data_IF_743068815598
#
_entry.id   IF_743068815598
#
_cell.length_a   1.000
_cell.length_b   1.000
_cell.length_c   1.000
_cell.angle_alpha   90.00
_cell.angle_beta   90.00
_cell.angle_gamma   90.00
#
_symmetry.space_group_name_H-M   'P 1'
#
loop_
_entity.id
_entity.type
_entity.pdbx_description
1 polymer ?
#
# COMPACT_ATOMS: atom_id res chain seq x y z
N UNK A 1 -15.30 8.24 -3.28
CA UNK A 1 -13.77 8.06 -2.50
C UNK A 1 -13.66 8.84 -1.19
N UNK A 2 -14.48 9.92 -0.88
CA UNK A 2 -14.18 10.07 0.47
C UNK A 2 -14.50 9.22 1.64
N UNK A 3 -15.73 8.47 1.80
CA UNK A 3 -16.19 7.59 2.42
C UNK A 3 -15.21 6.19 2.80
N UNK A 4 -14.55 6.22 1.39
CA UNK A 4 -13.21 4.92 1.57
C UNK A 4 -12.13 5.21 2.31
N UNK A 5 -11.87 6.25 2.78
CA UNK A 5 -10.73 6.53 3.52
C UNK A 5 -11.16 6.14 5.23
N UNK A 6 -10.10 5.36 5.52
CA UNK A 6 -10.44 5.22 6.88
C UNK A 6 -9.98 6.27 7.82
N UNK A 7 -11.08 6.13 8.88
CA UNK A 7 -11.24 7.74 9.53
C UNK A 7 -9.86 8.22 10.03
N UNK A 8 -8.87 7.46 10.79
CA UNK A 8 -7.88 7.29 11.34
C UNK A 8 -6.52 7.79 10.47
N UNK A 9 -7.16 7.71 9.14
CA UNK A 9 -5.72 8.14 8.43
C UNK A 9 -5.32 9.33 8.02
N UNK A 10 -6.48 10.39 8.12
CA UNK A 10 -6.83 12.24 8.51
C UNK A 10 -6.45 12.74 9.46
N UNK A 11 -6.38 11.78 10.84
CA UNK A 11 -6.17 11.81 12.10
C UNK A 11 -4.68 11.96 12.37
N UNK A 12 -4.35 10.42 12.15
CA UNK A 12 -2.93 10.35 12.18
C UNK A 12 -1.80 10.85 11.49
N UNK A 13 -2.42 11.70 10.63
CA UNK A 13 -1.65 12.48 8.72
C UNK A 13 -1.36 13.78 9.85
N UNK A 14 -2.46 14.27 10.49
CA UNK A 14 -2.61 15.53 10.81
C UNK A 14 -1.37 15.58 12.05
N UNK A 15 -1.85 14.83 13.37
CA UNK A 15 -0.91 14.27 14.44
C UNK A 15 0.22 14.37 14.35
N UNK A 16 0.88 13.17 13.04
CA UNK A 16 2.05 12.91 12.46
C UNK A 16 2.84 14.65 12.00
N UNK A 17 2.28 15.47 11.33
CA UNK A 17 2.30 16.45 10.41
C UNK A 17 2.85 17.54 11.30
N UNK A 18 2.04 17.78 12.59
CA UNK A 18 2.00 18.72 13.31
C UNK A 18 3.52 18.71 14.26
N UNK A 19 3.73 17.17 14.86
CA UNK A 19 4.92 17.13 15.31
C UNK A 19 6.14 16.81 14.71
N UNK A 20 5.93 16.36 13.40
CA UNK A 20 7.13 16.74 12.59
C UNK A 20 7.72 18.21 12.15
N UNK A 21 6.38 18.68 12.40
CA UNK A 21 6.59 20.48 11.67
C UNK A 21 7.20 21.03 13.32
N UNK A 22 6.88 20.42 14.27
CA UNK A 22 7.85 21.24 15.84
C UNK A 22 8.97 20.54 15.88
N UNK A 23 9.56 19.29 15.17
CA UNK A 23 10.53 18.80 15.83
C UNK A 23 11.77 19.91 14.58
N UNK A 24 11.19 19.87 13.35
CA UNK A 24 11.96 21.03 12.53
C UNK A 24 12.25 22.07 12.80
N UNK A 25 11.22 22.43 13.53
CA UNK A 25 11.23 23.81 13.85
C UNK A 25 12.20 24.29 15.10
N UNK A 26 12.30 23.20 15.88
CA UNK A 26 13.57 23.32 17.11
C UNK A 26 15.04 22.72 16.22
N UNK A 27 15.39 22.00 15.11
CA UNK A 27 16.21 21.65 14.56
C UNK A 27 16.95 23.18 14.15
N UNK A 28 16.08 23.94 13.31
CA UNK A 28 16.27 24.87 12.74
C UNK A 28 16.62 26.22 13.60
N UNK A 29 15.86 26.42 14.56
CA UNK A 29 16.20 27.37 15.71
C UNK A 29 17.50 27.07 16.85
N UNK A 30 17.99 25.65 16.75
CA UNK A 30 18.87 25.51 17.08
C UNK A 30 20.33 25.65 16.15
N UNK A 31 20.18 26.51 15.03
CA UNK A 31 21.58 26.42 14.01
C UNK A 31 21.98 25.20 13.71
N UNK A 32 22.72 24.39 14.64
CA UNK A 32 22.79 23.00 14.19
C UNK A 32 22.02 22.37 14.19
N UNK A 33 21.48 21.95 14.25
CA UNK A 33 19.87 21.50 13.53
C UNK A 33 19.89 21.40 11.82
N UNK A 34 20.02 22.69 11.15
CA UNK A 34 20.27 22.68 10.14
C UNK A 34 20.90 21.50 9.22
N UNK A 35 22.33 21.49 9.85
CA UNK A 35 23.23 20.63 9.22
C UNK A 35 22.93 19.27 9.41
N UNK A 36 22.33 18.85 10.28
CA UNK A 36 21.61 17.19 10.43
C UNK A 36 20.73 17.33 9.11
N UNK A 37 20.15 18.52 9.18
CA UNK A 37 18.28 18.40 8.24
C UNK A 37 19.04 18.38 6.70
N UNK A 38 20.42 19.01 6.57
CA UNK A 38 21.14 19.23 5.05
C UNK A 38 21.65 17.49 4.65
N UNK A 39 22.41 17.22 5.64
CA UNK A 39 23.15 15.99 5.94
C UNK A 39 21.78 14.79 5.59
N UNK A 40 21.30 14.75 6.71
CA UNK A 40 19.57 13.78 6.50
C UNK A 40 19.05 13.74 4.78
N UNK A 41 18.67 14.93 4.31
CA UNK A 41 18.58 14.97 2.89
C UNK A 41 19.39 14.19 2.01
N UNK A 42 20.83 14.37 2.15
CA UNK A 42 21.81 14.31 1.19
C UNK A 42 22.17 12.91 1.26
N UNK A 43 21.77 12.37 2.10
CA UNK A 43 22.01 10.38 2.96
C UNK A 43 20.62 9.94 2.31
N UNK A 44 19.79 10.33 2.97
CA UNK A 44 18.17 10.04 2.44
C UNK A 44 18.12 9.79 0.32
N UNK A 45 18.18 10.91 0.03
CA UNK A 45 18.60 11.20 -1.71
C UNK A 45 19.81 9.92 -2.09
N UNK A 46 20.96 9.75 -1.82
CA UNK A 46 21.93 9.34 -1.90
C UNK A 46 21.10 7.90 -2.00
N UNK A 47 21.17 7.49 -0.60
CA UNK A 47 20.56 5.96 -0.57
C UNK A 47 18.89 5.57 -1.26
N UNK A 48 18.27 6.18 -1.24
CA UNK A 48 17.18 6.31 -2.51
C UNK A 48 17.16 6.44 -3.27
N UNK A 49 18.05 7.13 -3.95
CA UNK A 49 18.41 7.33 -5.46
C UNK A 49 19.44 5.62 -5.99
N UNK A 50 20.09 5.02 -4.83
CA UNK A 50 20.86 3.46 -5.49
C UNK A 50 19.69 2.85 -5.23
N UNK A 51 18.68 2.75 -4.41
CA UNK A 51 17.73 1.70 -4.39
C UNK A 51 17.00 1.34 -5.68
N UNK A 52 16.34 3.13 -6.17
CA UNK A 52 15.64 2.97 -7.22
C UNK A 52 16.24 2.77 -8.35
N UNK A 53 17.95 3.36 -8.61
CA UNK A 53 18.96 2.44 -9.65
C UNK A 53 18.77 1.00 -9.28
N UNK A 54 19.11 0.40 -8.32
CA UNK A 54 18.75 -1.16 -8.66
C UNK A 54 17.96 -1.59 -8.51
N UNK A 55 16.25 -1.53 -8.34
CA UNK A 55 15.23 -2.15 -8.78
C UNK A 55 15.26 -1.59 -10.86
N UNK A 56 15.66 0.06 -11.13
CA UNK A 56 15.18 0.07 -12.42
C UNK A 56 16.83 -0.94 -13.26
N UNK A 57 17.61 -0.91 -12.98
CA UNK A 57 18.90 -2.02 -13.01
C UNK A 57 18.51 -3.04 -13.71
N UNK A 58 18.03 -3.74 -12.48
CA UNK A 58 18.34 -5.13 -12.23
C UNK A 58 16.42 -5.44 -12.95
N UNK A 59 15.26 -5.01 -12.26
CA UNK A 59 13.79 -5.46 -12.44
C UNK A 59 13.69 -4.92 -14.27
N UNK A 60 12.72 -6.40 -14.50
CA UNK A 60 12.11 -6.10 -15.90
C UNK A 60 10.84 -5.08 -15.58
N UNK A 61 11.24 -4.15 -16.31
CA UNK A 61 10.26 -2.85 -16.76
C UNK A 61 9.02 -3.69 -17.71
N UNK A 62 7.18 -3.75 -16.40
CA UNK A 62 6.42 -3.60 -17.53
C UNK A 62 6.16 -2.95 -18.38
N UNK A 63 5.74 -3.73 -19.94
CA UNK A 63 5.45 -2.59 -21.42
C UNK A 63 4.58 -3.70 -22.24
N UNK A 64 3.92 -3.00 -23.19
CA UNK A 64 2.97 -3.57 -23.83
C UNK A 64 3.91 -4.59 -24.62
N UNK A 65 5.44 -4.94 -24.55
CA UNK A 65 6.05 -5.98 -25.19
C UNK A 65 6.67 -6.63 -23.83
N UNK A 66 6.89 -6.48 -22.70
CA UNK A 66 7.07 -7.15 -22.05
C UNK A 66 6.09 -7.27 -20.49
N UNK A 67 5.30 -8.52 -20.31
CA UNK A 67 4.20 -8.98 -19.58
C UNK A 67 3.10 -8.06 -19.77
N UNK A 68 2.86 -8.26 -21.35
CA UNK A 68 1.80 -7.51 -22.05
C UNK A 68 0.18 -7.63 -20.69
N UNK A 69 -0.03 -8.72 -20.35
CA UNK A 69 -1.26 -9.25 -19.78
C UNK A 69 -1.10 -8.07 -17.86
N UNK A 70 0.03 -8.19 -17.81
CA UNK A 70 0.21 -6.95 -16.62
C UNK A 70 -0.02 -5.75 -17.03
N UNK A 71 0.35 -5.09 -17.94
CA UNK A 71 0.29 -4.06 -18.30
C UNK A 71 -1.00 -3.47 -18.99
N UNK A 72 -1.66 -4.22 -19.17
CA UNK A 72 -2.94 -4.09 -20.08
C UNK A 72 -3.90 -3.97 -18.67
N UNK A 73 -3.69 -4.94 -17.87
CA UNK A 73 -4.30 -4.88 -16.41
C UNK A 73 -4.18 -3.56 -15.74
N UNK A 74 -3.02 -3.05 -15.84
CA UNK A 74 -2.38 -2.01 -14.97
C UNK A 74 -2.88 -0.44 -15.79
N UNK A 75 -3.26 -0.75 -16.86
CA UNK A 75 -3.51 0.62 -17.95
C UNK A 75 -4.99 0.18 -17.42
N UNK A 76 -5.64 -0.54 -17.30
CA UNK A 76 -7.45 -0.70 -16.98
C UNK A 76 -7.72 0.12 -15.65
N UNK A 77 -6.79 -0.73 -14.63
CA UNK A 77 -6.72 -0.12 -13.09
C UNK A 77 -6.65 1.40 -13.44
N UNK A 78 -5.77 1.73 -13.75
CA UNK A 78 -5.11 3.31 -13.91
C UNK A 78 -5.81 3.75 -14.53
N UNK A 79 -6.57 3.84 -15.30
CA UNK A 79 -7.98 4.25 -15.87
C UNK A 79 -9.33 4.37 -15.10
N UNK A 80 -9.69 3.45 -14.52
CA UNK A 80 -10.58 3.21 -13.16
C UNK A 80 -10.38 4.10 -12.47
N UNK A 81 -9.39 4.16 -12.11
CA UNK A 81 -8.58 4.72 -10.61
C UNK A 81 -8.58 6.31 -11.49
N UNK A 82 -8.30 6.63 -12.25
CA UNK A 82 -8.00 8.20 -12.80
C UNK A 82 -6.68 8.55 -12.34
N UNK A 83 -5.77 7.80 -12.18
CA UNK A 83 -4.41 7.73 -12.07
C UNK A 83 -3.67 7.79 -13.40
N UNK A 84 -2.93 9.64 -13.47
CA UNK A 84 -1.86 10.25 -14.67
C UNK A 84 -0.83 10.66 -14.31
N UNK A 85 0.00 10.12 -14.85
CA UNK A 85 0.10 9.02 -15.36
C UNK A 85 0.24 7.98 -15.00
N UNK A 86 0.14 6.39 -15.65
CA UNK A 86 0.26 5.31 -14.87
C UNK A 86 1.28 4.89 -14.30
N UNK A 87 1.18 4.77 -13.28
CA UNK A 87 2.51 4.12 -12.81
C UNK A 87 3.59 3.53 -13.52
N UNK A 88 4.58 3.36 -13.23
CA UNK A 88 5.78 2.24 -14.23
C UNK A 88 5.60 1.16 -13.12
N UNK A 89 5.59 -0.04 -13.84
CA UNK A 89 5.79 -0.71 -13.02
C UNK A 89 7.14 -1.88 -13.26
N UNK A 90 8.01 -2.36 -12.02
CA UNK A 90 8.99 -3.13 -12.40
C UNK A 90 8.56 -4.54 -11.16
N UNK A 91 9.13 -5.94 -12.27
CA UNK A 91 9.02 -6.94 -11.52
C UNK A 91 10.34 -7.26 -11.14
N UNK A 92 10.27 -7.81 -9.98
CA UNK A 92 11.89 -8.38 -9.41
C UNK A 92 11.74 -9.77 -8.72
N UNK A 93 13.05 -10.52 -9.09
CA UNK A 93 12.56 -11.69 -8.06
C UNK A 93 13.22 -11.83 -6.57
N UNK A 94 12.34 -11.88 -6.07
CA UNK A 94 13.43 -12.07 -4.33
C UNK A 94 12.99 -13.43 -3.49
N UNK A 95 13.29 -14.46 -4.06
CA UNK A 95 14.01 -15.58 -3.55
C UNK A 95 12.98 -16.20 -3.10
N UNK A 96 11.45 -16.23 -3.48
CA UNK A 96 10.11 -16.89 -2.97
C UNK A 96 9.13 -15.63 -2.04
N UNK A 97 9.71 -14.56 -1.85
CA UNK A 97 8.76 -13.77 -1.03
C UNK A 97 8.07 -13.31 -1.63
N UNK A 98 6.82 -12.90 -1.13
CA UNK A 98 5.55 -12.53 -1.59
C UNK A 98 5.65 -10.29 -1.19
N UNK A 99 5.75 -9.96 -1.91
CA UNK A 99 5.55 -8.65 -1.96
C UNK A 99 5.32 -7.56 -3.03
N UNK A 100 4.79 -6.73 -2.96
CA UNK A 100 4.20 -5.82 -3.75
C UNK A 100 4.40 -4.29 -2.78
N UNK A 101 4.73 -3.17 -3.76
CA UNK A 101 4.89 -2.12 -3.10
C UNK A 101 5.06 -0.82 -3.82
N UNK A 102 4.30 0.69 -3.69
CA UNK A 102 4.43 1.60 -4.31
C UNK A 102 6.19 2.36 -3.91
N UNK A 103 6.64 3.09 -4.79
CA UNK A 103 7.60 4.16 -4.44
C UNK A 103 7.75 5.26 -5.36
N UNK A 104 8.28 5.92 -5.09
CA UNK A 104 8.54 7.06 -5.59
C UNK A 104 10.12 8.38 -5.61
N UNK A 105 10.35 8.43 -7.04
CA UNK A 105 11.98 9.49 -6.99
C UNK A 105 11.55 10.49 -7.72
N UNK A 106 12.01 11.55 -7.50
CA UNK A 106 11.51 12.29 -8.09
C UNK A 106 10.40 13.42 -8.94
N UNK A 107 9.43 12.56 -8.30
CA UNK A 107 8.29 13.03 -8.18
C UNK A 107 7.69 12.05 -9.41
N UNK A 108 8.23 11.20 -9.93
CA UNK A 108 7.70 9.61 -10.82
C UNK A 108 7.13 8.45 -9.81
N UNK A 109 5.84 8.15 -9.93
CA UNK A 109 5.51 7.28 -9.42
C UNK A 109 5.93 5.67 -10.00
N UNK A 110 6.21 4.87 -9.32
CA UNK A 110 6.83 3.54 -9.30
C UNK A 110 5.82 2.15 -8.84
N UNK A 111 5.49 1.20 -9.22
CA UNK A 111 5.45 0.01 -7.96
C UNK A 111 6.18 -1.26 -8.83
N UNK A 112 6.33 -1.56 -7.65
CA UNK A 112 7.25 -2.91 -7.83
C UNK A 112 6.43 -4.26 -7.28
N UNK A 113 6.35 -5.23 -8.34
CA UNK A 113 5.49 -6.44 -7.93
C UNK A 113 6.94 -7.18 -7.80
N UNK A 114 6.89 -8.50 -6.68
CA UNK A 114 7.77 -9.09 -7.13
C UNK A 114 7.51 -10.38 -8.04
N UNK A 115 7.81 -11.13 -8.67
CA UNK A 115 7.92 -12.50 -9.61
C UNK A 115 6.87 -13.29 -9.20
N UNK A 116 7.18 -13.57 -7.74
CA UNK A 116 6.02 -15.00 -6.79
C UNK A 116 4.60 -14.13 -6.97
N UNK A 117 4.36 -12.78 -6.75
CA UNK A 117 3.12 -12.29 -7.01
C UNK A 117 2.49 -12.50 -8.26
N UNK A 118 3.26 -11.94 -9.07
CA UNK A 118 2.66 -12.56 -10.80
C UNK A 118 2.58 -13.98 -11.52
N UNK A 119 2.95 -14.75 -10.60
CA UNK A 119 2.91 -15.70 -10.80
C UNK A 119 1.37 -16.68 -11.09
N UNK A 120 0.61 -15.71 -10.06
CA UNK A 120 -0.85 -15.78 -9.49
C UNK A 120 -1.36 -15.98 -10.54
N UNK A 121 -0.86 -14.58 -11.55
CA UNK A 121 -1.63 -14.24 -13.04
C UNK A 121 -2.12 -15.29 -13.63
N UNK A 122 -0.67 -16.20 -14.23
CA UNK A 122 -0.64 -16.90 -15.13
C UNK A 122 -1.11 -18.54 -14.52
N UNK A 123 -1.86 -19.23 -13.10
CA UNK A 123 -2.39 -19.96 -12.27
C UNK A 123 -3.65 -19.82 -12.74
N UNK A 124 -4.41 -18.63 -12.73
CA UNK A 124 -6.14 -18.16 -12.90
C UNK A 124 -6.05 -17.60 -11.66
N UNK A 125 -5.00 -16.60 -11.14
CA UNK A 125 -5.39 -15.54 -9.90
C UNK A 125 -5.42 -14.17 -10.27
N UNK A 126 -5.98 -13.52 -11.69
CA UNK A 126 -6.01 -12.21 -12.23
C UNK A 126 -6.71 -11.78 -11.27
N UNK A 127 -8.06 -12.13 -10.48
CA UNK A 127 -8.32 -11.21 -9.85
C UNK A 127 -7.97 -10.71 -8.38
N UNK A 128 -6.79 -11.40 -8.21
CA UNK A 128 -5.90 -11.43 -7.07
C UNK A 128 -4.89 -10.55 -7.39
N UNK A 129 -4.24 -10.64 -8.63
CA UNK A 129 -3.29 -9.89 -8.99
C UNK A 129 -3.98 -8.25 -9.45
N UNK A 130 -4.73 -8.48 -9.73
CA UNK A 130 -5.44 -6.85 -9.97
C UNK A 130 -5.96 -6.55 -8.59
N UNK A 131 -6.35 -6.91 -7.36
CA UNK A 131 -6.43 -6.28 -5.98
C UNK A 131 -5.10 -5.74 -5.86
N UNK A 132 -4.44 -6.61 -6.17
CA UNK A 132 -2.98 -6.03 -5.31
C UNK A 132 -2.47 -5.23 -6.10
N UNK A 133 -2.13 -4.86 -7.29
CA UNK A 133 -1.76 -3.37 -8.12
C UNK A 133 -3.20 -2.17 -7.91
N UNK A 134 -4.20 -2.78 -7.60
CA UNK A 134 -4.91 -1.99 -6.83
C UNK A 134 -5.07 -0.82 -5.63
N UNK A 135 -4.16 -1.66 -4.89
CA UNK A 135 -3.51 -1.62 -3.68
C UNK A 135 -2.69 -0.57 -3.60
N UNK A 136 -1.89 -0.92 -4.55
CA UNK A 136 -0.21 0.19 -4.60
C UNK A 136 -0.98 1.60 -5.43
N UNK A 137 -1.79 1.47 -6.15
CA UNK A 137 -2.29 1.92 -7.32
C UNK A 137 -2.99 3.22 -6.01
N UNK A 138 -3.80 2.54 -5.05
CA UNK A 138 -4.43 3.51 -4.02
C UNK A 138 -3.29 4.31 -3.46
N UNK A 139 -2.04 3.92 -2.82
CA UNK A 139 -1.09 4.54 -2.26
C UNK A 139 -0.87 5.92 -2.69
N UNK A 140 -0.66 5.52 -4.27
CA UNK A 140 -0.18 6.96 -5.30
C UNK A 140 -1.27 7.34 -5.21
N UNK A 141 -2.47 7.16 -6.08
CA UNK A 141 -3.50 8.10 -5.46
C UNK A 141 -3.81 8.98 -4.17
N UNK A 142 -3.52 8.34 -3.31
CA UNK A 142 -3.87 9.06 -1.90
C UNK A 142 -2.37 9.83 -1.39
N UNK A 143 -1.24 9.95 -2.32
CA UNK A 143 -0.43 10.24 -2.39
C UNK A 143 0.39 10.34 -0.89
N UNK A 144 0.14 9.08 -0.11
CA UNK A 144 1.04 8.73 1.20
C UNK A 144 2.81 8.68 0.76
N UNK A 145 3.17 8.49 -0.03
CA UNK A 145 4.57 8.77 -0.39
C UNK A 145 4.67 10.33 -0.39
N UNK A 146 4.35 11.17 -1.15
CA UNK A 146 4.75 12.98 -1.41
C UNK A 146 5.17 13.65 -0.02
N UNK A 147 4.42 13.24 0.94
CA UNK A 147 4.66 14.26 2.22
C UNK A 147 5.49 13.45 2.97
N UNK A 148 6.06 12.16 2.64
CA UNK A 148 7.08 11.22 3.81
C UNK A 148 8.07 11.85 4.15
N UNK A 149 8.89 12.84 3.43
CA UNK A 149 9.86 13.30 4.34
C UNK A 149 9.38 14.37 4.92
N UNK A 150 8.43 14.95 5.35
CA UNK A 150 7.95 16.16 5.95
C UNK A 150 7.08 15.73 7.33
N UNK A 151 6.92 13.96 7.18
CA UNK A 151 6.51 13.44 8.14
C UNK A 151 7.62 12.42 9.03
N UNK A 152 8.51 12.76 8.48
CA UNK A 152 10.03 11.74 9.09
C UNK A 152 9.83 11.73 9.84
N UNK A 153 10.28 13.22 10.74
CA UNK A 153 10.55 12.75 12.43
C UNK A 153 9.37 11.73 13.17
N UNK A 154 7.96 12.50 13.09
CA UNK A 154 6.71 11.42 13.63
C UNK A 154 6.90 10.01 13.30
N UNK A 155 7.42 9.54 12.22
CA UNK A 155 8.06 8.16 11.80
C UNK A 155 8.33 7.26 12.59
N UNK A 156 9.75 8.37 13.57
CA UNK A 156 10.01 7.55 14.27
C UNK A 156 9.98 7.72 15.59
N UNK A 157 8.68 8.34 16.51
CA UNK A 157 7.80 8.03 17.21
C UNK A 157 7.70 6.39 17.58
N UNK A 158 7.86 5.68 18.28
CA UNK A 158 6.91 4.20 18.80
C UNK A 158 5.55 4.61 18.52
N UNK A 159 5.07 3.69 17.66
CA UNK A 159 3.63 3.92 17.32
C UNK A 159 3.07 4.49 16.64
N UNK A 160 3.28 5.69 16.43
CA UNK A 160 3.03 6.44 15.93
C UNK A 160 2.64 6.26 14.54
N UNK A 161 4.16 6.47 13.53
CA UNK A 161 4.27 6.57 12.61
C UNK A 161 3.72 4.88 11.82
N UNK A 162 3.52 3.78 12.69
CA UNK A 162 3.08 2.63 12.09
C UNK A 162 1.49 2.91 12.46
N UNK A 163 1.14 3.64 13.80
CA UNK A 163 -0.26 3.78 13.31
C UNK A 163 -0.98 4.25 12.00
N UNK A 164 -0.35 5.61 11.45
CA UNK A 164 0.09 6.29 10.67
C UNK A 164 -0.56 5.50 8.98
N UNK A 165 1.07 4.41 9.60
CA UNK A 165 0.67 3.22 8.08
C UNK A 165 0.04 2.42 8.03
N UNK A 166 -0.46 1.93 9.00
CA UNK A 166 -1.64 0.84 9.50
C UNK A 166 -3.39 1.54 8.83
N UNK A 167 -3.57 2.86 9.06
CA UNK A 167 -4.67 3.51 8.97
C UNK A 167 -4.46 3.85 7.46
N UNK A 168 -3.03 3.96 6.59
CA UNK A 168 -3.07 3.95 5.21
C UNK A 168 -3.36 2.84 4.63
N UNK A 169 -2.98 1.45 5.08
CA UNK A 169 -3.10 -0.10 4.74
C UNK A 169 -4.30 -0.41 4.25
N UNK A 170 -5.68 0.34 5.43
CA UNK A 170 -7.03 0.03 5.54
C UNK A 170 -7.85 0.87 4.69
N UNK A 171 -7.13 2.47 4.24
CA UNK A 171 -7.97 3.34 2.96
C UNK A 171 -7.56 2.51 2.25
N UNK A 172 -6.01 1.90 1.52
CA UNK A 172 -5.89 1.16 0.12
C UNK A 172 -6.41 0.04 0.32
N UNK A 173 -6.61 -1.07 1.33
CA UNK A 173 -7.56 -1.66 1.02
C UNK A 173 -9.07 -1.71 0.72
N UNK A 174 -9.56 -1.13 1.12
CA UNK A 174 -11.46 -0.20 0.78
C UNK A 174 -11.16 -0.18 -0.54
N UNK A 175 -10.14 0.97 -0.98
CA UNK A 175 -10.18 1.40 -2.58
C UNK A 175 -9.96 0.39 -3.16
N UNK A 176 -8.79 -0.85 -2.93
CA UNK A 176 -8.79 -1.63 -3.94
C UNK A 176 -9.77 -2.75 -4.16
N UNK A 177 -10.49 -3.00 -2.68
CA UNK A 177 -11.83 -3.59 -2.71
C UNK A 177 -12.76 -3.41 -3.34
N UNK A 178 -13.10 -1.65 -3.50
CA UNK A 178 -13.59 -1.34 -4.19
C UNK A 178 -14.04 -1.51 -5.49
N UNK A 179 -12.63 -1.42 -6.60
CA UNK A 179 -12.06 -1.80 -8.02
C UNK A 179 -12.30 -2.91 -7.68
N UNK A 180 -11.74 -3.92 -7.46
CA UNK A 180 -11.54 -5.11 -7.53
C UNK A 180 -12.10 -6.11 -6.49
N UNK A 181 -13.20 -6.45 -5.98
CA UNK A 181 -14.08 -7.20 -5.47
C UNK A 181 -13.69 -8.39 -4.95
N UNK A 182 -13.92 -8.78 -6.70
CA UNK A 182 -13.66 -10.49 -6.57
C UNK A 182 -12.22 -11.05 -6.24
N UNK A 183 -11.30 -9.71 -6.40
CA UNK A 183 -9.75 -10.34 -5.81
C UNK A 183 -9.27 -9.93 -4.13
N UNK A 184 -10.37 -9.19 -3.31
CA UNK A 184 -10.06 -8.52 -2.29
C UNK A 184 -9.98 -10.06 -1.34
N UNK A 185 -10.16 -10.73 -1.00
CA UNK A 185 -10.20 -12.13 -0.65
C UNK A 185 -8.35 -12.76 -0.76
N UNK A 186 -8.66 -13.40 -2.07
CA UNK A 186 -7.66 -14.07 -2.29
C UNK A 186 -6.59 -13.34 -2.75
N UNK A 187 -6.40 -11.86 -2.84
CA UNK A 187 -5.27 -10.81 -3.03
C UNK A 187 -4.41 -10.81 -1.78
N UNK A 188 -5.63 -10.66 -0.34
CA UNK A 188 -4.54 -10.88 1.15
C UNK A 188 -4.38 -12.24 1.64
N UNK A 189 -5.07 -13.10 1.03
CA UNK A 189 -4.45 -14.56 1.49
C UNK A 189 -3.14 -15.37 0.91
N UNK A 190 -2.82 -14.68 -0.50
CA UNK A 190 -1.61 -14.79 -0.68
C UNK A 190 -0.73 -14.03 -0.28
N UNK A 191 -0.64 -13.11 0.56
CA UNK A 191 -0.07 -12.70 1.46
C UNK A 191 0.68 -13.52 2.72
N UNK A 192 -0.83 -14.38 2.85
CA UNK A 192 -0.79 -15.33 4.41
C UNK A 192 -0.50 -16.61 3.86
N UNK A 193 -0.85 -17.73 2.76
CA UNK A 193 -0.42 -18.49 2.57
C UNK A 193 0.36 -19.16 1.16
N UNK A 194 0.58 -17.83 0.62
CA UNK A 194 1.13 -17.83 -0.51
C UNK A 194 0.57 -18.09 -1.87
N UNK A 195 1.09 -18.30 -3.44
CA UNK A 195 0.62 -18.53 -4.54
C UNK A 195 -0.18 -19.89 -4.90
N UNK A 196 0.08 -20.68 -4.10
CA UNK A 196 -0.71 -22.09 -4.00
C UNK A 196 -1.61 -22.50 -2.84
N UNK A 197 -1.14 -21.99 -1.34
CA UNK A 197 -1.97 -22.75 -0.31
C UNK A 197 -3.45 -21.67 -0.18
N UNK A 198 -3.30 -20.65 -0.64
CA UNK A 198 -4.31 -19.33 -0.51
C UNK A 198 -5.40 -19.84 -0.85
N UNK A 199 -5.76 -20.90 -1.56
CA UNK A 199 -7.13 -21.34 -2.28
C UNK A 199 -8.03 -22.66 -1.69
N UNK A 200 -7.04 -23.44 -0.74
CA UNK A 200 -7.30 -23.94 0.18
C UNK A 200 -7.71 -23.32 1.76
N UNK A 201 -7.30 -21.62 1.95
CA UNK A 201 -8.04 -21.13 3.54
C UNK A 201 -8.97 -20.86 2.53
N UNK A 202 -10.02 -20.97 4.11
CA UNK A 202 -10.90 -20.39 3.95
C UNK A 202 -11.03 -19.53 4.37
N UNK A 203 -11.81 -17.87 3.84
CA UNK A 203 -11.58 -16.57 4.10
C UNK A 203 -12.16 -16.48 5.08
N UNK A 204 -13.37 -16.57 5.20
CA UNK A 204 -14.67 -16.26 6.68
C UNK A 204 -13.83 -16.79 8.29
N UNK A 205 -13.31 -18.46 7.84
CA UNK A 205 -12.35 -18.49 9.12
C UNK A 205 -11.46 -17.88 9.72
N UNK A 206 -10.64 -17.58 8.40
CA UNK A 206 -9.40 -16.72 8.68
C UNK A 206 -9.82 -15.73 8.78
N UNK A 207 -10.84 -14.58 8.72
CA UNK A 207 -11.33 -13.50 9.14
C UNK A 207 -11.72 -13.42 10.22
N UNK A 208 -12.66 -14.46 10.93
CA UNK A 208 -12.91 -15.05 12.57
C UNK A 208 -11.39 -15.37 13.15
N UNK A 209 -10.50 -15.55 12.76
CA UNK A 209 -9.41 -15.27 13.83
C UNK A 209 -8.99 -14.02 14.21
N UNK A 210 -9.22 -12.98 13.57
CA UNK A 210 -9.20 -11.77 14.07
C UNK A 210 -10.42 -11.42 15.56
N UNK A 211 -11.09 -12.54 15.90
CA UNK A 211 -11.29 -12.13 17.02
C UNK A 211 -11.19 -13.46 18.21
N UNK A 212 -10.58 -14.73 17.61
CA UNK A 212 -10.27 -15.86 18.42
C UNK A 212 -8.87 -15.48 19.00
N UNK A 213 -7.84 -15.04 18.08
CA UNK A 213 -6.75 -15.01 18.39
C UNK A 213 -6.46 -13.71 18.88
N UNK A 214 -6.30 -13.57 19.97
CA UNK A 214 -6.27 -12.32 21.02
C UNK A 214 -5.37 -11.99 22.29
N UNK A 215 -4.94 -11.21 22.46
CA UNK A 215 -3.71 -11.44 23.57
C UNK A 215 -2.70 -9.89 23.50
N UNK A 216 -2.13 -9.88 24.17
CA UNK A 216 -0.95 -8.80 24.67
C UNK A 216 0.52 -8.98 23.62
N UNK A 217 0.70 -10.34 23.40
CA UNK A 217 1.54 -10.13 22.15
C UNK A 217 1.22 -10.14 21.00
N UNK A 218 -0.22 -9.93 20.74
CA UNK A 218 -0.65 -10.05 19.26
C UNK A 218 -0.83 -8.73 19.23
N UNK A 219 -1.72 -8.21 20.31
CA UNK A 219 -1.58 -6.67 20.34
C UNK A 219 -0.30 -5.91 19.96
N UNK A 220 0.48 -6.53 20.57
CA UNK A 220 1.79 -5.57 20.30
C UNK A 220 2.67 -5.92 19.01
N UNK A 221 2.60 -6.93 18.82
CA UNK A 221 3.17 -7.37 17.62
C UNK A 221 2.21 -6.34 16.43
N UNK A 222 1.22 -6.11 16.20
CA UNK A 222 0.21 -5.58 15.59
C UNK A 222 0.87 -4.22 15.63
N UNK A 223 0.68 -3.77 16.48
CA UNK A 223 1.04 -2.19 16.99
C UNK A 223 2.67 -1.51 16.57
N UNK A 224 3.72 -2.69 17.19
CA UNK A 224 4.68 -2.39 16.32
C UNK A 224 4.97 -2.43 14.69
N UNK A 225 3.81 -3.19 14.06
CA UNK A 225 4.18 -3.07 12.84
C UNK A 225 3.86 -2.40 12.12
N UNK A 226 4.13 -2.48 10.75
CA UNK A 226 3.62 -1.24 9.64
C UNK A 226 2.19 -1.38 9.10
N UNK A 227 1.90 -2.96 8.99
CA UNK A 227 1.15 -3.13 8.44
C UNK A 227 -0.21 -3.75 9.30
N UNK A 228 -1.69 -3.98 9.36
CA UNK A 228 -2.50 -4.64 10.13
C UNK A 228 -2.66 -5.99 9.89
N UNK A 229 -2.52 -6.88 10.91
CA UNK A 229 -2.67 -8.04 10.90
C UNK A 229 -3.43 -8.66 9.70
N UNK A 230 -3.73 -9.65 8.84
CA UNK A 230 -3.97 -9.91 7.74
C UNK A 230 -5.34 -10.55 8.21
N UNK A 231 -5.78 -10.82 9.13
CA UNK A 231 -7.45 -11.58 9.53
C UNK A 231 -8.10 -10.35 9.53
N UNK A 232 -7.70 -9.45 10.57
CA UNK A 232 -8.28 -8.45 11.22
C UNK A 232 -8.60 -7.10 8.98
N UNK A 233 -7.45 -7.17 8.33
CA UNK A 233 -7.59 -6.97 6.77
C UNK A 233 -8.83 -7.28 6.28
N UNK A 234 -8.71 -8.45 6.04
CA UNK A 234 -9.80 -9.50 5.34
C UNK A 234 -11.17 -9.22 5.96
N UNK A 235 -11.22 -9.25 7.52
CA UNK A 235 -12.59 -8.84 7.60
C UNK A 235 -13.32 -7.15 7.99
N UNK A 236 -12.33 -6.48 7.80
CA UNK A 236 -12.50 -5.18 7.38
C UNK A 236 -13.16 -4.91 5.98
N UNK A 237 -12.93 -6.03 4.85
CA UNK A 237 -13.89 -6.14 4.02
C UNK A 237 -15.39 -6.29 4.30
N UNK A 238 -15.92 -6.94 4.99
CA UNK A 238 -16.82 -7.31 5.06
C UNK A 238 -17.53 -5.75 5.76
N UNK A 239 -17.12 -5.15 6.60
CA UNK A 239 -17.54 -4.10 7.11
C UNK A 239 -17.68 -2.85 6.11
N UNK A 240 -16.47 -2.90 4.83
CA UNK A 240 -17.34 -2.15 3.69
C UNK A 240 -17.82 -2.48 2.84
N UNK A 241 -18.18 -3.58 2.93
CA UNK A 241 -19.19 -4.30 1.67
C UNK A 241 -20.38 -3.55 2.52
N UNK A 242 -21.11 -3.90 3.74
CA UNK A 242 -21.90 -3.24 4.55
C UNK A 242 -22.18 -1.54 4.40
N UNK A 243 -20.87 -0.63 4.57
CA UNK A 243 -21.43 0.16 4.75
C UNK A 243 -21.24 0.85 2.75
N UNK A 244 -20.71 0.16 1.64
CA UNK A 244 -21.24 0.43 0.53
C UNK A 244 -22.53 0.10 0.11
N UNK A 245 -23.23 -0.70 0.58
CA UNK A 245 -24.52 -0.99 0.83
C UNK A 245 -25.16 -0.08 1.10
N UNK A 246 -24.79 0.65 2.17
CA UNK A 246 -25.48 1.67 2.66
C UNK A 246 -25.58 2.67 1.86
N UNK A 247 -24.08 3.14 1.14
CA UNK A 247 -24.15 4.44 0.81
C UNK A 247 -24.18 4.04 -0.91
N UNK A 248 -24.72 3.34 -1.53
CA UNK A 248 -24.84 2.89 -2.59
C UNK A 248 -23.55 4.04 -3.78
N UNK A 249 -22.99 4.19 -4.38
CA UNK A 249 -22.27 5.02 -5.76
C UNK A 249 -23.47 4.71 -6.39
N UNK A 250 -23.99 6.07 -6.57
CA UNK A 250 -24.22 6.13 -8.30
C UNK A 250 -23.52 5.43 -9.04
N UNK A 251 -24.44 4.31 -9.56
CA UNK A 251 -24.25 3.73 -10.57
C UNK A 251 -24.52 4.08 -11.89
N UNK A 252 -22.99 4.39 -12.98
CA UNK A 252 -22.90 5.06 -14.46
C UNK A 252 -22.42 6.04 -14.31
N UNK A 253 -21.70 6.69 -14.82
CA UNK A 253 -21.56 7.43 -16.04
C UNK A 253 -21.67 6.50 -17.36
N UNK A 254 -22.79 6.11 -17.87
CA UNK A 254 -23.34 6.00 -18.49
C UNK A 254 -22.76 7.04 -19.60
N UNK A 255 -21.75 6.72 -20.30
CA UNK A 255 -21.51 7.71 -21.80
C UNK A 255 -21.81 6.70 -22.69
N UNK A 256 -22.49 6.97 -23.21
CA UNK A 256 -22.96 6.55 -24.60
C UNK A 256 -21.98 6.69 -25.69
#
# INVERSE_FOLDING_TARGET
MQFLVHPKEKLYFAVSLVISLLVYLALVISLVGIVYIILGIIVAFIVHGLFIGAIRGNGIRVSDKQLPEVYRLAQQIAEQMELKPVPAIYVLQSGGFLNAFATMFLGRNFVVIYAEVLELAWEKGESAVAFVISHEFAHIKRRHLNWRWLLYPAMLIPFLGSAYSRACEYTCDRIAAHYQPAGAAAGLLVFAAGKKLYRFVDPEEFSNQAETERGFWVWLAEVLSTHPNLPKRLRAFKETEAVMRQFPLDSQSTVK
#
